data_IF_936730098654
#
_entry.id   IF_936730098654
#
_cell.length_a   1.000
_cell.length_b   1.000
_cell.length_c   1.000
_cell.angle_alpha   90.00
_cell.angle_beta   90.00
_cell.angle_gamma   90.00
#
_symmetry.space_group_name_H-M   'P 1'
#
loop_
_entity.id
_entity.type
_entity.pdbx_description
1 polymer ?
#
# COMPACT_ATOMS: atom_id res chain seq x y z
N UNK A 1 -27.29 68.29 -18.26
CA UNK A 1 -27.29 67.50 -17.20
C UNK A 1 -26.63 66.08 -17.67
N UNK A 2 -25.16 65.42 -17.60
CA UNK A 2 -24.55 64.67 -18.10
C UNK A 2 -25.25 63.51 -17.18
N UNK A 3 -26.02 62.45 -17.64
CA UNK A 3 -26.39 61.13 -17.19
C UNK A 3 -25.28 60.51 -16.87
N UNK A 4 -25.00 60.13 -15.16
CA UNK A 4 -23.75 59.39 -15.05
C UNK A 4 -24.59 57.99 -15.19
N UNK A 5 -23.86 57.23 -16.29
CA UNK A 5 -23.90 55.86 -16.46
C UNK A 5 -23.70 55.22 -15.39
N UNK A 6 -24.61 54.43 -14.83
CA UNK A 6 -24.02 53.63 -13.51
C UNK A 6 -24.31 52.29 -13.87
N UNK A 7 -22.96 51.85 -13.71
CA UNK A 7 -22.78 50.02 -14.50
C UNK A 7 -23.52 49.57 -13.82
N UNK A 8 -24.36 48.71 -14.47
CA UNK A 8 -25.77 47.66 -13.89
C UNK A 8 -24.47 46.59 -13.02
N UNK A 9 -25.43 47.06 -11.59
CA UNK A 9 -24.84 45.58 -10.64
C UNK A 9 -24.44 44.34 -11.22
N UNK A 10 -25.61 43.84 -11.99
CA UNK A 10 -25.00 42.56 -12.75
C UNK A 10 -24.27 42.02 -13.58
N UNK A 11 -23.98 43.31 -13.62
CA UNK A 11 -22.47 43.68 -14.44
C UNK A 11 -21.28 42.99 -13.84
N UNK A 12 -21.25 44.22 -12.64
CA UNK A 12 -19.99 44.22 -11.27
C UNK A 12 -20.35 42.80 -10.76
N UNK A 13 -21.40 42.17 -10.58
CA UNK A 13 -21.56 40.33 -10.13
C UNK A 13 -20.54 39.41 -11.22
N UNK A 14 -20.67 39.69 -12.41
CA UNK A 14 -20.26 39.29 -13.85
C UNK A 14 -19.30 39.14 -14.04
N UNK A 15 -18.33 40.61 -13.73
CA UNK A 15 -17.36 40.94 -13.59
C UNK A 15 -16.01 40.46 -12.22
N UNK A 16 -16.92 40.50 -11.36
CA UNK A 16 -15.86 40.08 -10.14
C UNK A 16 -16.48 38.99 -9.77
N UNK A 17 -17.29 37.67 -10.73
CA UNK A 17 -16.86 36.50 -10.64
C UNK A 17 -15.90 36.07 -11.77
N UNK A 18 -15.82 36.92 -12.89
CA UNK A 18 -14.76 36.34 -13.80
C UNK A 18 -13.81 36.56 -13.55
N UNK A 19 -13.87 37.95 -12.66
CA UNK A 19 -11.97 38.05 -12.21
C UNK A 19 -11.60 37.44 -11.33
N UNK A 20 -12.58 36.83 -9.84
CA UNK A 20 -12.31 35.62 -9.35
C UNK A 20 -12.26 33.95 -9.98
N UNK A 21 -12.72 33.86 -10.76
CA UNK A 21 -12.43 32.60 -11.76
C UNK A 21 -11.10 32.55 -12.37
N UNK A 22 -10.71 33.86 -12.97
CA UNK A 22 -9.60 33.82 -13.78
C UNK A 22 -8.38 34.08 -12.56
N UNK A 23 -8.20 34.97 -11.29
CA UNK A 23 -7.14 34.67 -10.42
C UNK A 23 -7.28 33.54 -9.67
N UNK A 24 -8.35 32.51 -9.33
CA UNK A 24 -8.51 31.33 -9.24
C UNK A 24 -7.78 29.99 -10.14
N UNK A 25 -7.79 30.47 -11.59
CA UNK A 25 -7.54 29.69 -12.29
C UNK A 25 -5.78 30.37 -12.21
N UNK A 26 -5.82 31.58 -12.62
CA UNK A 26 -4.15 31.85 -12.35
C UNK A 26 -3.41 31.21 -11.12
N UNK A 27 -3.84 31.40 -10.06
CA UNK A 27 -3.02 30.49 -8.86
C UNK A 27 -2.96 29.20 -8.62
N UNK A 28 -4.39 28.48 -8.99
CA UNK A 28 -4.20 26.83 -9.19
C UNK A 28 -3.50 26.38 -9.88
N UNK A 29 -3.47 27.01 -11.20
CA UNK A 29 -3.13 26.40 -12.22
C UNK A 29 -2.01 26.28 -13.46
N UNK A 30 -1.45 27.68 -12.57
CA UNK A 30 0.12 28.03 -13.47
C UNK A 30 1.05 27.75 -12.22
N UNK A 31 1.47 26.74 -12.84
CA UNK A 31 2.91 25.68 -11.77
C UNK A 31 3.33 26.63 -11.17
N UNK A 32 4.47 27.78 -11.78
CA UNK A 32 5.07 28.53 -11.35
C UNK A 32 4.80 29.43 -9.58
N UNK A 33 3.30 30.15 -9.77
CA UNK A 33 2.58 30.69 -8.81
C UNK A 33 2.23 29.75 -7.70
N UNK A 34 1.67 28.77 -8.17
CA UNK A 34 0.82 27.66 -7.12
C UNK A 34 2.04 27.54 -6.41
N UNK A 35 3.01 26.97 -6.69
CA UNK A 35 4.60 26.29 -6.06
C UNK A 35 4.65 27.69 -5.12
N UNK A 36 5.05 28.40 -6.15
CA UNK A 36 5.81 29.84 -4.85
C UNK A 36 4.36 30.08 -3.62
N UNK A 37 3.01 30.08 -4.35
CA UNK A 37 2.46 30.53 -2.75
C UNK A 37 1.89 28.95 -2.00
N UNK A 38 2.32 27.96 -2.21
CA UNK A 38 2.19 27.13 -1.40
C UNK A 38 3.75 27.06 -0.84
N UNK A 39 4.91 27.16 -1.24
CA UNK A 39 6.10 27.06 -0.42
C UNK A 39 5.75 28.44 0.66
N UNK A 40 5.07 29.77 -0.59
CA UNK A 40 5.14 31.08 0.87
C UNK A 40 4.10 30.52 2.29
N UNK A 41 2.93 29.74 1.97
CA UNK A 41 1.92 29.64 2.71
C UNK A 41 2.30 28.56 3.54
N UNK A 42 3.48 27.73 3.93
CA UNK A 42 3.61 26.62 4.34
C UNK A 42 3.85 27.35 5.78
N UNK A 43 5.07 28.51 5.35
CA UNK A 43 5.48 28.98 6.49
C UNK A 43 4.87 29.98 7.55
N UNK A 44 3.69 30.75 7.08
CA UNK A 44 3.05 31.81 7.50
C UNK A 44 2.54 31.53 8.92
N UNK A 45 1.98 30.21 8.71
CA UNK A 45 1.34 30.04 10.39
C UNK A 45 3.01 29.34 11.21
N UNK A 46 3.35 28.53 10.70
CA UNK A 46 4.36 27.88 11.61
C UNK A 46 5.46 29.72 12.50
N UNK A 47 5.76 30.13 11.26
CA UNK A 47 6.88 31.42 12.09
C UNK A 47 5.66 32.00 12.80
N UNK A 48 4.57 32.25 12.59
CA UNK A 48 4.10 33.78 13.73
C UNK A 48 3.79 32.84 14.78
N UNK A 49 3.45 30.98 14.85
CA UNK A 49 3.50 30.78 16.40
C UNK A 49 4.83 30.69 16.86
N UNK A 50 5.84 30.75 16.24
CA UNK A 50 7.68 30.32 17.07
C UNK A 50 8.19 31.73 17.04
N UNK A 51 6.88 32.90 17.34
CA UNK A 51 7.44 33.84 17.46
C UNK A 51 8.69 33.79 19.25
N UNK A 52 7.98 33.27 20.22
CA UNK A 52 8.83 32.96 21.13
C UNK A 52 9.64 31.87 21.71
N UNK A 53 9.81 31.22 20.74
CA UNK A 53 10.58 29.80 20.75
C UNK A 53 11.77 30.26 19.78
N UNK A 54 13.00 30.77 19.98
CA UNK A 54 13.92 31.58 19.17
C UNK A 54 14.76 30.33 18.22
N UNK A 55 14.93 28.65 18.93
CA UNK A 55 15.12 28.40 18.56
C UNK A 55 14.53 27.51 17.13
N UNK A 56 13.21 27.80 17.35
CA UNK A 56 12.52 26.91 16.14
C UNK A 56 12.37 27.99 15.31
N UNK A 57 12.36 29.54 15.77
CA UNK A 57 12.15 30.22 14.93
C UNK A 57 13.18 30.14 13.69
N UNK A 58 14.42 30.37 14.63
CA UNK A 58 16.10 30.29 13.56
C UNK A 58 15.85 29.09 12.37
N UNK A 59 15.21 27.98 13.00
CA UNK A 59 15.35 26.83 12.08
C UNK A 59 14.54 27.12 11.30
N UNK A 60 13.17 27.21 11.54
CA UNK A 60 11.84 27.79 10.12
C UNK A 60 12.44 28.92 9.29
N UNK A 61 13.24 29.87 9.91
CA UNK A 61 14.09 31.05 8.73
C UNK A 61 15.26 30.27 7.82
N UNK A 62 15.65 29.39 8.61
CA UNK A 62 16.63 28.94 7.88
C UNK A 62 16.69 27.55 6.59
N UNK A 63 15.14 26.77 6.77
CA UNK A 63 14.55 25.91 5.86
C UNK A 63 14.16 26.92 4.78
N UNK A 64 12.99 27.99 5.23
CA UNK A 64 12.80 28.64 4.22
C UNK A 64 13.78 29.52 3.42
N UNK A 65 14.81 30.31 4.14
CA UNK A 65 16.48 30.26 3.30
C UNK A 65 16.89 29.26 2.12
N UNK A 66 16.38 28.31 2.42
CA UNK A 66 17.20 27.31 1.55
C UNK A 66 15.85 26.90 0.32
N UNK A 67 15.32 27.59 0.66
CA UNK A 67 14.16 27.15 -0.54
C UNK A 67 12.99 26.22 -0.28
N UNK A 68 12.93 25.28 1.40
CA UNK A 68 12.74 23.88 1.48
C UNK A 68 10.81 24.39 2.06
N UNK A 69 10.13 23.74 1.71
CA UNK A 69 8.74 23.60 1.96
C UNK A 69 8.64 23.16 3.40
N UNK A 70 8.01 23.80 3.98
CA UNK A 70 7.47 23.70 5.28
C UNK A 70 6.43 21.96 5.46
N UNK A 71 7.03 21.32 5.09
CA UNK A 71 5.99 19.77 4.33
C UNK A 71 6.41 18.44 5.23
N UNK A 72 5.91 17.30 5.38
CA UNK A 72 6.46 16.36 5.97
C UNK A 72 7.27 15.57 4.62
N UNK A 73 7.02 15.26 3.84
CA UNK A 73 7.50 15.02 2.33
C UNK A 73 9.02 15.62 2.46
N UNK A 74 9.14 16.86 2.27
CA UNK A 74 10.46 17.41 2.68
C UNK A 74 11.47 17.08 3.53
N UNK A 75 11.10 16.49 4.67
CA UNK A 75 11.44 15.71 5.77
C UNK A 75 12.14 14.55 5.96
N UNK A 76 10.62 13.81 4.68
CA UNK A 76 11.46 12.45 4.48
C UNK A 76 12.31 12.49 3.45
N UNK A 77 12.28 13.36 2.80
CA UNK A 77 12.99 13.60 1.55
C UNK A 77 14.60 13.72 1.99
N UNK A 78 14.46 14.49 2.67
CA UNK A 78 16.17 14.63 3.80
C UNK A 78 16.62 13.54 4.63
N UNK A 79 15.63 12.97 4.79
CA UNK A 79 15.80 11.64 5.93
C UNK A 79 16.50 10.80 4.97
N UNK A 80 16.15 10.67 3.65
CA UNK A 80 16.49 9.75 1.87
C UNK A 80 17.13 9.91 1.65
N UNK A 81 17.93 11.21 1.65
CA UNK A 81 18.86 11.59 1.11
C UNK A 81 20.46 12.03 2.08
N UNK A 82 20.50 11.71 3.23
CA UNK A 82 21.53 11.69 4.26
C UNK A 82 22.18 13.10 4.47
N UNK A 83 20.84 14.60 3.96
CA UNK A 83 21.19 15.51 4.70
C UNK A 83 20.37 15.60 5.85
N UNK A 84 21.83 15.73 7.23
CA UNK A 84 21.53 15.78 8.81
C UNK A 84 21.56 17.02 9.03
N UNK A 85 22.02 17.77 7.65
CA UNK A 85 21.75 19.49 8.31
C UNK A 85 19.93 19.74 8.18
N UNK A 86 19.82 19.67 6.62
CA UNK A 86 17.72 19.91 6.31
C UNK A 86 17.40 19.05 7.79
N UNK A 87 17.77 17.70 7.95
CA UNK A 87 17.05 16.73 8.94
C UNK A 87 17.04 17.68 10.26
N UNK A 88 18.20 18.08 10.76
CA UNK A 88 18.11 19.00 11.60
C UNK A 88 17.20 20.07 11.88
N UNK A 89 17.54 20.48 11.08
CA UNK A 89 16.50 21.90 10.88
C UNK A 89 14.93 21.72 11.07
N UNK A 90 14.72 20.48 10.18
CA UNK A 90 12.99 20.00 10.81
C UNK A 90 12.55 19.53 12.21
N UNK A 91 13.25 19.08 12.48
CA UNK A 91 13.36 18.88 14.27
C UNK A 91 13.67 19.51 14.86
N UNK A 92 14.70 21.06 14.66
CA UNK A 92 14.79 22.22 15.74
C UNK A 92 13.45 23.12 15.60
N UNK A 93 12.73 22.87 14.56
CA UNK A 93 11.57 23.44 14.08
C UNK A 93 10.14 23.16 14.65
N UNK A 94 10.51 21.77 14.81
CA UNK A 94 9.97 21.07 15.64
C UNK A 94 8.47 20.04 14.85
N UNK A 95 9.69 19.78 13.67
CA UNK A 95 8.45 18.50 12.95
C UNK A 95 8.79 17.47 13.60
N UNK A 96 7.38 16.64 13.20
CA UNK A 96 7.61 15.23 13.98
C UNK A 96 7.49 14.31 13.03
N UNK A 97 8.45 13.22 12.36
CA UNK A 97 8.41 12.27 11.90
C UNK A 97 7.09 11.29 11.77
N UNK A 98 5.98 11.52 10.96
CA UNK A 98 4.84 11.02 10.53
C UNK A 98 4.93 9.60 10.23
N UNK A 99 5.68 9.58 9.22
CA UNK A 99 6.32 8.01 8.27
C UNK A 99 7.14 6.90 8.90
N UNK A 100 6.64 6.06 9.42
CA UNK A 100 7.85 5.07 10.36
C UNK A 100 8.59 4.30 9.08
N UNK A 101 8.05 3.93 7.65
CA UNK A 101 8.70 3.93 6.90
C UNK A 101 10.25 3.68 6.67
N UNK A 102 10.59 5.77 6.65
CA UNK A 102 11.77 6.26 6.38
C UNK A 102 12.43 5.71 7.59
N UNK A 103 12.42 5.47 9.05
CA UNK A 103 13.40 4.48 9.75
C UNK A 103 13.80 2.99 9.14
N UNK A 104 12.52 2.62 8.59
CA UNK A 104 13.41 1.23 8.23
C UNK A 104 14.20 1.02 7.16
N UNK A 105 13.99 1.97 6.09
CA UNK A 105 14.43 2.26 4.91
C UNK A 105 16.15 2.69 4.98
N UNK A 106 16.12 3.75 5.95
CA UNK A 106 17.55 3.56 6.56
C UNK A 106 18.24 2.81 7.47
N UNK A 107 17.06 1.85 7.99
CA UNK A 107 18.28 0.79 8.80
C UNK A 107 18.87 -0.04 7.52
N UNK A 108 17.95 0.03 6.29
CA UNK A 108 18.00 -1.20 5.23
C UNK A 108 19.49 -0.67 4.27
N UNK A 109 19.03 0.93 3.75
CA UNK A 109 20.05 1.64 3.03
C UNK A 109 21.59 2.05 3.80
N UNK A 110 21.82 2.61 4.80
CA UNK A 110 22.12 3.22 5.24
C UNK A 110 22.73 3.06 6.94
N UNK A 111 22.74 1.43 7.32
CA UNK A 111 22.59 0.90 8.69
C UNK A 111 23.75 1.74 9.99
N UNK A 112 24.65 2.07 8.72
CA UNK A 112 26.10 2.64 9.96
C UNK A 112 25.66 4.12 10.22
N UNK A 113 24.57 4.91 9.74
CA UNK A 113 24.25 6.36 10.19
C UNK A 113 22.64 6.38 11.12
N UNK A 114 21.76 4.91 10.99
CA UNK A 114 21.01 4.87 11.50
C UNK A 114 20.72 5.69 13.01
N UNK A 115 21.54 4.84 13.95
CA UNK A 115 21.71 4.99 15.51
C UNK A 115 22.04 6.69 15.41
N UNK A 116 22.35 7.53 14.82
CA UNK A 116 22.45 8.92 14.77
C UNK A 116 21.62 9.67 14.35
N UNK A 117 20.95 9.01 13.32
CA UNK A 117 19.41 9.60 13.42
C UNK A 117 18.48 9.30 14.14
N UNK A 118 18.47 8.38 14.30
CA UNK A 118 17.18 7.93 15.57
C UNK A 118 17.10 8.89 16.87
N UNK A 119 18.85 8.94 17.01
CA UNK A 119 19.44 9.73 18.52
C UNK A 119 18.39 11.36 17.49
N UNK A 120 19.01 11.88 16.88
CA UNK A 120 18.80 13.50 16.10
C UNK A 120 17.13 13.36 16.28
N UNK A 121 16.58 12.17 15.43
CA UNK A 121 15.17 12.36 15.29
C UNK A 121 14.52 12.50 16.78
N UNK A 122 15.29 12.34 18.02
CA UNK A 122 14.58 11.80 19.25
C UNK A 122 13.72 10.48 19.67
N UNK A 123 13.99 9.60 18.60
CA UNK A 123 12.94 8.98 18.59
C UNK A 123 14.49 7.55 19.80
N UNK A 124 15.23 7.89 20.16
CA UNK A 124 15.92 7.04 20.89
C UNK A 124 15.35 6.17 22.06
N UNK A 125 13.92 6.06 22.53
CA UNK A 125 13.29 5.46 23.47
C UNK A 125 12.80 4.35 23.17
N UNK A 126 12.52 3.16 24.18
CA UNK A 126 11.75 2.07 23.94
C UNK A 126 10.28 1.78 23.20
N UNK A 127 9.17 3.30 23.20
CA UNK A 127 7.89 3.11 23.06
C UNK A 127 8.17 3.82 21.58
N UNK A 128 9.19 4.26 20.82
CA UNK A 128 9.12 4.89 19.33
C UNK A 128 9.78 3.05 18.88
N UNK A 129 10.90 2.74 19.80
CA UNK A 129 11.34 1.79 18.35
C UNK A 129 10.79 0.47 18.62
N UNK A 130 10.28 0.12 19.87
CA UNK A 130 9.59 -1.14 19.48
C UNK A 130 8.06 -1.40 18.99
N UNK A 131 7.74 -0.49 18.13
CA UNK A 131 6.78 -0.50 16.90
C UNK A 131 6.79 -1.71 15.99
N UNK A 132 5.81 -1.49 15.14
CA UNK A 132 6.17 -2.50 13.80
C UNK A 132 6.19 -1.28 12.59
N UNK A 133 6.97 -1.58 11.80
CA UNK A 133 7.93 -0.57 10.92
C UNK A 133 6.73 -1.02 9.46
N UNK A 134 6.33 -0.53 8.61
CA UNK A 134 6.33 -0.97 7.52
C UNK A 134 7.53 -1.21 6.79
N UNK A 135 7.52 -2.18 5.98
CA UNK A 135 9.24 -2.08 4.70
C UNK A 135 8.78 -1.83 3.50
N UNK A 136 9.40 -0.70 3.39
CA UNK A 136 9.32 -0.13 1.96
C UNK A 136 9.53 -1.22 0.76
N UNK A 137 8.39 -1.34 0.09
CA UNK A 137 8.79 -2.70 -1.69
C UNK A 137 9.74 -2.74 -2.48
N UNK A 138 10.61 -0.97 -2.82
CA UNK A 138 11.19 -1.48 -3.62
C UNK A 138 12.85 -1.63 -2.84
N UNK A 139 12.66 -1.86 -1.62
CA UNK A 139 14.42 -2.40 -1.04
C UNK A 139 14.09 -3.80 -0.77
N UNK A 140 14.89 -4.93 -1.58
CA UNK A 140 14.70 -6.19 -1.79
C UNK A 140 15.67 -7.05 -0.61
N UNK A 141 16.45 -6.05 0.38
CA UNK A 141 17.10 -6.75 1.26
C UNK A 141 17.11 -7.76 2.34
N UNK A 142 15.27 -7.95 2.36
CA UNK A 142 14.20 -8.45 3.06
C UNK A 142 13.61 -9.77 2.80
N UNK A 143 13.23 -9.23 1.35
CA UNK A 143 12.75 -10.49 0.67
C UNK A 143 12.73 -11.95 0.84
N UNK A 144 14.24 -12.12 0.88
CA UNK A 144 14.47 -13.90 1.06
C UNK A 144 13.85 -14.17 2.37
N UNK A 145 14.01 -13.96 3.26
CA UNK A 145 12.90 -13.84 4.75
C UNK A 145 11.33 -14.12 4.28
N UNK A 146 10.99 -12.79 3.59
CA UNK A 146 9.00 -12.75 3.47
C UNK A 146 8.89 -13.69 2.33
N UNK A 147 9.73 -14.11 1.29
CA UNK A 147 9.60 -15.43 0.54
C UNK A 147 9.35 -16.60 0.86
N UNK A 148 10.21 -16.88 2.33
CA UNK A 148 9.85 -17.87 2.73
C UNK A 148 8.50 -18.18 3.46
N UNK A 149 8.66 -17.24 4.08
CA UNK A 149 7.20 -17.18 4.53
C UNK A 149 5.54 -17.57 3.77
N UNK A 150 5.84 -16.67 3.25
CA UNK A 150 4.67 -17.04 1.73
C UNK A 150 5.01 -18.19 1.07
N UNK A 151 6.15 -18.77 1.42
CA UNK A 151 6.27 -20.50 0.55
C UNK A 151 5.42 -21.31 1.57
N UNK A 152 5.91 -20.82 2.74
CA UNK A 152 5.38 -21.80 3.80
C UNK A 152 3.60 -21.52 3.58
N UNK A 153 3.56 -20.26 3.91
CA UNK A 153 1.55 -20.02 3.45
C UNK A 153 1.19 -20.60 2.57
N UNK A 154 1.74 -20.58 0.79
CA UNK A 154 1.03 -21.17 -0.07
C UNK A 154 1.01 -22.57 -0.20
N UNK A 155 1.83 -23.32 0.58
CA UNK A 155 2.39 -24.67 0.28
C UNK A 155 0.70 -25.45 0.46
N UNK A 156 0.25 -25.38 1.41
CA UNK A 156 -1.58 -25.90 1.75
C UNK A 156 -2.21 -25.41 0.78
N UNK A 157 -2.51 -24.33 0.42
CA UNK A 157 -3.48 -23.75 -0.84
C UNK A 157 -3.08 -24.39 -2.34
N UNK A 158 -1.48 -24.59 -2.22
CA UNK A 158 -1.35 -25.36 -3.78
C UNK A 158 -1.48 -26.81 -3.61
N UNK A 159 -1.85 -27.36 -2.49
CA UNK A 159 -1.96 -28.88 -2.22
C UNK A 159 -4.04 -29.01 -2.47
N UNK A 160 -4.49 -27.63 -1.89
CA UNK A 160 -5.58 -27.87 -1.82
C UNK A 160 -6.25 -28.06 -3.16
N UNK A 161 -5.53 -26.86 -3.99
CA UNK A 161 -5.87 -26.91 -5.40
C UNK A 161 -5.61 -27.95 -6.43
N UNK A 162 -4.83 -28.49 -5.95
CA UNK A 162 -4.29 -29.88 -6.98
C UNK A 162 -5.34 -31.29 -6.45
N UNK A 163 -5.64 -30.73 -5.42
CA UNK A 163 -6.49 -32.16 -4.86
C UNK A 163 -7.92 -31.84 -5.72
N UNK A 164 -8.23 -30.84 -5.36
CA UNK A 164 -9.93 -30.29 -5.84
C UNK A 164 -9.33 -30.02 -7.78
N UNK A 165 -8.41 -29.99 -8.33
CA UNK A 165 -8.29 -30.40 -9.64
C UNK A 165 -8.41 -31.49 -10.45
N UNK A 166 -7.55 -32.59 -9.37
CA UNK A 166 -7.80 -34.18 -10.03
C UNK A 166 -9.54 -34.26 -9.41
N UNK A 167 -10.42 -34.02 -8.86
CA UNK A 167 -11.42 -33.83 -8.61
C UNK A 167 -12.28 -33.32 -9.76
N UNK A 168 -11.97 -32.56 -10.35
CA UNK A 168 -11.99 -31.81 -11.24
C UNK A 168 -12.33 -32.24 -12.80
N UNK A 169 -10.80 -33.46 -13.30
CA UNK A 169 -10.32 -33.87 -13.85
C UNK A 169 -10.89 -35.08 -13.98
N UNK A 170 -11.47 -35.98 -13.39
CA UNK A 170 -12.46 -36.96 -12.87
C UNK A 170 -13.81 -36.70 -13.85
N UNK A 171 -14.21 -35.51 -13.22
CA UNK A 171 -15.67 -35.45 -14.11
C UNK A 171 -15.65 -34.59 -15.20
N UNK A 172 -14.84 -33.93 -15.56
CA UNK A 172 -14.30 -33.51 -16.94
C UNK A 172 -14.28 -34.91 -17.90
N UNK A 173 -13.19 -35.63 -17.55
CA UNK A 173 -13.00 -36.98 -18.45
C UNK A 173 -14.26 -37.62 -18.95
N UNK A 174 -15.13 -37.81 -17.70
CA UNK A 174 -16.17 -38.92 -17.92
C UNK A 174 -17.08 -37.69 -18.86
N UNK A 175 -17.71 -36.45 -18.45
CA UNK A 175 -18.26 -35.98 -19.27
C UNK A 175 -17.80 -35.48 -20.51
N UNK A 176 -16.68 -35.33 -20.85
CA UNK A 176 -15.83 -35.83 -22.14
C UNK A 176 -16.11 -36.68 -22.98
N UNK A 177 -16.11 -37.77 -22.32
CA UNK A 177 -16.55 -39.33 -22.99
C UNK A 177 -18.09 -39.63 -23.25
N UNK A 178 -18.90 -38.87 -22.29
CA UNK A 178 -20.47 -38.71 -22.70
C UNK A 178 -20.64 -38.12 -23.95
N UNK A 179 -19.75 -36.97 -23.84
CA UNK A 179 -20.33 -36.12 -25.16
C UNK A 179 -19.82 -37.22 -26.30
N UNK A 180 -18.11 -37.27 -26.59
CA UNK A 180 -17.97 -37.97 -27.42
C UNK A 180 -19.23 -39.44 -27.92
N UNK A 181 -19.19 -40.15 -26.87
CA UNK A 181 -20.34 -41.69 -27.03
C UNK A 181 -21.26 -40.80 -27.96
N UNK A 182 -22.48 -40.12 -26.96
CA UNK A 182 -23.40 -39.46 -27.82
C UNK A 182 -23.44 -38.67 -29.34
N UNK A 183 -22.13 -38.65 -29.58
CA UNK A 183 -21.50 -37.79 -31.12
C UNK A 183 -21.76 -38.99 -31.68
N UNK A 184 -20.69 -40.12 -31.16
CA UNK A 184 -20.65 -41.30 -31.92
C UNK A 184 -21.98 -41.45 -32.39
N UNK A 185 -22.87 -41.79 -31.43
CA UNK A 185 -24.22 -42.50 -31.84
C UNK A 185 -25.05 -41.91 -32.84
N UNK A 186 -25.13 -40.78 -33.02
CA UNK A 186 -25.25 -39.57 -33.98
C UNK A 186 -24.65 -40.38 -35.59
N UNK A 187 -23.55 -40.65 -35.58
CA UNK A 187 -22.55 -40.87 -36.81
C UNK A 187 -23.35 -42.85 -37.00
N UNK A 188 -23.57 -42.93 -36.37
CA UNK A 188 -24.21 -44.72 -36.76
C UNK A 188 -25.43 -44.34 -36.87
N UNK A 189 -26.33 -44.05 -35.85
CA UNK A 189 -28.17 -43.56 -36.86
C UNK A 189 -27.95 -42.78 -37.84
N UNK A 190 -27.43 -41.82 -38.21
CA UNK A 190 -27.43 -41.09 -39.20
C UNK A 190 -27.14 -41.92 -40.51
N UNK A 191 -26.14 -43.12 -40.33
CA UNK A 191 -25.26 -43.71 -41.27
C UNK A 191 -24.64 -42.69 -42.29
N UNK A 192 -23.47 -41.89 -41.95
CA UNK A 192 -23.36 -40.85 -42.44
C UNK A 192 -23.70 -39.43 -43.47
N UNK A 193 -25.16 -39.70 -43.47
CA UNK A 193 -25.71 -38.39 -43.38
C UNK A 193 -25.48 -36.93 -42.52
N UNK A 194 -24.59 -36.73 -44.13
CA UNK A 194 -25.23 -35.08 -43.48
C UNK A 194 -26.16 -34.41 -43.05
N UNK A 195 -27.11 -34.16 -43.55
CA UNK A 195 -28.22 -33.62 -43.22
C UNK A 195 -28.96 -34.06 -42.32
N UNK A 196 -28.83 -35.68 -41.58
CA UNK A 196 -29.02 -35.85 -40.42
C UNK A 196 -28.33 -35.13 -39.80
N UNK A 197 -26.72 -35.13 -39.08
CA UNK A 197 -25.60 -34.76 -38.99
C UNK A 197 -25.84 -33.28 -38.31
N UNK A 198 -25.91 -32.64 -38.96
CA UNK A 198 -26.40 -31.53 -38.63
C UNK A 198 -27.03 -30.22 -38.18
N UNK A 199 -28.89 -31.29 -38.15
CA UNK A 199 -29.76 -31.26 -37.20
C UNK A 199 -29.88 -31.63 -35.58
N UNK A 200 -28.22 -32.77 -35.93
CA UNK A 200 -28.62 -33.21 -34.27
C UNK A 200 -27.64 -33.10 -33.48
N UNK A 201 -26.35 -32.70 -34.15
CA UNK A 201 -25.04 -32.32 -33.38
C UNK A 201 -25.10 -30.96 -32.74
N UNK A 202 -25.59 -30.37 -33.15
CA UNK A 202 -25.71 -28.93 -32.39
C UNK A 202 -26.55 -29.12 -31.22
N UNK A 203 -27.39 -29.27 -31.18
CA UNK A 203 -28.71 -29.56 -29.98
C UNK A 203 -27.37 -30.11 -28.64
N UNK A 204 -26.99 -31.44 -28.71
CA UNK A 204 -26.17 -32.01 -28.09
C UNK A 204 -24.99 -31.22 -27.90
N UNK A 205 -24.28 -30.53 -28.66
CA UNK A 205 -23.35 -29.16 -28.03
C UNK A 205 -23.19 -28.62 -27.21
N UNK A 206 -24.84 -27.66 -27.23
CA UNK A 206 -25.67 -26.99 -26.34
C UNK A 206 -25.53 -27.71 -24.89
N UNK A 207 -26.60 -28.56 -24.95
CA UNK A 207 -26.79 -29.71 -23.89
C UNK A 207 -25.73 -29.92 -22.92
N UNK A 208 -24.39 -30.05 -23.53
CA UNK A 208 -23.00 -30.19 -22.95
C UNK A 208 -22.26 -29.58 -22.58
N UNK A 209 -22.70 -28.38 -23.01
CA UNK A 209 -21.75 -26.94 -22.97
C UNK A 209 -22.34 -26.48 -21.54
N UNK A 210 -23.82 -26.78 -21.53
CA UNK A 210 -24.70 -26.49 -20.17
C UNK A 210 -23.95 -27.45 -19.24
N UNK A 211 -23.61 -28.75 -19.38
CA UNK A 211 -23.94 -29.40 -17.81
C UNK A 211 -21.49 -29.70 -18.11
N UNK A 212 -20.91 -28.57 -18.68
CA UNK A 212 -19.63 -28.80 -18.77
C UNK A 212 -19.45 -28.14 -17.20
N UNK A 213 -18.56 -29.08 -17.03
CA UNK A 213 -17.82 -28.89 -15.63
C UNK A 213 -17.18 -27.12 -15.15
N UNK A 214 -17.07 -27.17 -14.03
CA UNK A 214 -16.02 -25.32 -13.94
C UNK A 214 -14.91 -26.10 -13.22
N UNK A 215 -13.69 -25.45 -13.83
CA UNK A 215 -12.53 -25.76 -13.33
C UNK A 215 -12.05 -24.68 -12.24
N UNK A 216 -11.35 -25.37 -10.97
CA UNK A 216 -11.10 -24.94 -9.98
C UNK A 216 -10.22 -23.76 -10.49
N UNK A 217 -10.10 -22.62 -9.73
CA UNK A 217 -8.93 -21.37 -9.92
C UNK A 217 -7.82 -21.53 -8.90
N UNK A 218 -6.75 -21.61 -9.61
CA UNK A 218 -5.32 -21.39 -8.84
C UNK A 218 -5.50 -19.94 -8.09
N UNK A 219 -5.16 -20.12 -7.17
CA UNK A 219 -5.11 -18.58 -6.21
C UNK A 219 -3.70 -17.87 -6.45
N UNK A 220 -3.07 -16.70 -6.96
CA UNK A 220 -2.34 -16.39 -7.18
C UNK A 220 -2.31 -15.33 -5.26
N UNK A 221 -1.07 -16.06 -4.33
CA UNK A 221 -0.90 -15.28 -3.54
C UNK A 221 0.47 -15.29 -3.38
N UNK A 222 0.14 -13.57 -3.30
CA UNK A 222 1.69 -12.68 -2.86
C UNK A 222 1.72 -11.80 -1.56
N UNK A 223 2.35 -11.85 -1.11
CA UNK A 223 2.93 -10.75 0.34
C UNK A 223 2.58 -9.68 -0.29
N UNK A 224 2.08 -8.46 0.58
CA UNK A 224 2.12 -7.47 -0.13
C UNK A 224 2.35 -6.56 0.66
N UNK A 225 2.29 -6.13 2.34
CA UNK A 225 2.48 -5.22 3.49
C UNK A 225 3.57 -5.58 5.01
N UNK A 226 4.48 -5.52 4.19
CA UNK A 226 5.13 -6.58 5.62
C UNK A 226 5.13 -5.46 6.87
N UNK A 227 5.24 -5.72 7.92
CA UNK A 227 5.44 -4.95 9.14
C UNK A 227 5.94 -5.62 9.99
N UNK A 228 7.36 -4.92 10.23
CA UNK A 228 7.77 -5.54 11.11
C UNK A 228 8.87 -4.71 12.49
N UNK A 229 9.43 -6.10 13.29
CA UNK A 229 9.64 -4.82 14.51
C UNK A 229 11.49 -4.28 13.98
N UNK A 230 11.90 -2.74 14.15
CA UNK A 230 13.26 -2.90 14.31
C UNK A 230 14.39 -4.01 14.51
N UNK A 231 13.99 -4.58 15.56
CA UNK A 231 14.63 -5.40 16.26
C UNK A 231 14.84 -7.09 15.26
N UNK A 232 13.88 -7.49 14.74
CA UNK A 232 13.67 -8.35 13.84
C UNK A 232 14.06 -8.10 12.51
N UNK A 233 13.96 -6.92 11.86
CA UNK A 233 15.11 -6.45 10.60
C UNK A 233 16.35 -5.98 10.94
N UNK A 234 16.89 -5.61 11.82
CA UNK A 234 18.24 -5.61 12.33
C UNK A 234 18.78 -6.95 12.09
N UNK A 235 18.11 -8.38 13.08
CA UNK A 235 18.29 -9.10 13.01
C UNK A 235 18.83 -9.85 11.87
N UNK A 236 17.64 -9.99 11.08
CA UNK A 236 17.36 -10.40 9.38
C UNK A 236 18.70 -9.92 8.44
N UNK A 237 18.97 -8.71 8.88
CA UNK A 237 19.84 -7.71 8.29
C UNK A 237 21.65 -8.35 8.34
N UNK A 238 21.72 -8.87 9.68
CA UNK A 238 22.96 -8.87 9.85
C UNK A 238 23.52 -7.90 10.77
N UNK A 239 23.17 -7.02 11.64
CA UNK A 239 23.48 -5.55 11.69
C UNK A 239 23.90 -5.55 13.70
N UNK A 240 24.40 -6.30 13.89
CA UNK A 240 24.86 -6.61 15.85
C UNK A 240 24.90 -5.05 16.30
N UNK A 241 25.79 -4.32 15.85
CA UNK A 241 25.54 -2.72 16.49
C UNK A 241 24.07 -2.28 16.50
N UNK A 242 23.34 -2.60 15.73
CA UNK A 242 21.90 -1.74 15.68
C UNK A 242 21.30 -2.79 16.85
N UNK A 243 20.91 -4.35 16.60
CA UNK A 243 20.54 -5.09 17.67
C UNK A 243 21.40 -4.53 19.20
N UNK A 244 22.68 -4.81 19.46
CA UNK A 244 23.04 -3.66 20.78
C UNK A 244 22.06 -2.71 21.46
N UNK A 245 22.26 -1.85 20.43
CA UNK A 245 21.06 -0.29 20.91
C UNK A 245 20.00 -0.54 21.05
N UNK A 246 19.35 -1.28 20.16
CA UNK A 246 18.09 -1.16 20.25
C UNK A 246 18.13 -2.12 21.65
N UNK A 247 18.17 -3.38 22.05
CA UNK A 247 18.62 -3.77 23.65
C UNK A 247 19.19 -2.61 24.15
N UNK A 248 20.08 -1.91 24.42
CA UNK A 248 20.23 -1.34 25.43
C UNK A 248 19.29 0.26 25.61
N UNK A 249 18.26 0.29 24.45
CA UNK A 249 17.21 0.74 24.52
C UNK A 249 15.53 0.04 25.26
N UNK A 250 16.02 -0.83 25.79
CA UNK A 250 14.86 -1.99 26.20
C UNK A 250 13.74 -2.63 25.26
N UNK A 251 14.58 -2.44 23.94
CA UNK A 251 13.19 -3.33 22.41
C UNK A 251 14.19 -4.65 22.75
N UNK A 252 12.78 -5.07 22.63
CA UNK A 252 12.84 -6.69 22.05
C UNK A 252 12.18 -6.94 21.31
N UNK A 253 12.63 -8.37 20.87
CA UNK A 253 11.30 -8.81 19.91
C UNK A 253 10.25 -8.81 20.10
N UNK A 254 9.12 -9.55 18.83
CA UNK A 254 7.99 -9.18 19.14
C UNK A 254 7.46 -9.98 17.87
N UNK A 255 6.03 -10.24 17.79
CA UNK A 255 5.22 -10.76 16.51
C UNK A 255 4.93 -9.47 15.62
N UNK A 256 5.51 -10.30 14.35
CA UNK A 256 6.01 -9.24 13.21
C UNK A 256 4.31 -9.91 12.52
N UNK A 257 4.24 -8.90 11.34
CA UNK A 257 3.30 -8.94 10.40
C UNK A 257 3.41 -8.94 8.76
N UNK A 258 2.68 -10.03 8.25
CA UNK A 258 2.84 -9.94 7.00
C UNK A 258 1.06 -9.95 5.83
N UNK A 259 0.84 -9.14 5.37
CA UNK A 259 0.00 -9.15 4.68
C UNK A 259 0.05 -9.47 3.35
N UNK A 260 -0.69 -10.71 3.01
CA UNK A 260 -1.75 -11.36 1.98
C UNK A 260 -2.21 -10.67 0.88
N UNK A 261 -1.93 -11.54 -0.57
CA UNK A 261 -3.14 -10.94 -1.46
C UNK A 261 -4.37 -11.44 -1.35
N UNK A 262 -4.36 -12.41 -0.55
CA UNK A 262 -6.21 -12.76 -0.24
C UNK A 262 -6.43 -11.76 1.19
N UNK A 263 -6.08 -10.94 1.31
CA UNK A 263 -6.21 -10.41 2.74
C UNK A 263 -6.02 -11.19 3.96
N UNK A 264 -5.30 -12.52 4.15
CA UNK A 264 -4.67 -12.90 5.11
C UNK A 264 -3.91 -12.29 6.09
N UNK A 265 -3.92 -12.44 7.37
CA UNK A 265 -2.22 -11.70 7.83
C UNK A 265 -1.41 -13.01 8.20
N UNK A 266 -0.09 -12.70 7.82
CA UNK A 266 0.88 -14.00 8.70
C UNK A 266 1.24 -13.14 9.48
N UNK A 267 1.55 -13.90 10.79
CA UNK A 267 2.10 -13.49 12.25
C UNK A 267 3.24 -14.35 12.12
N UNK A 268 4.53 -13.82 12.32
CA UNK A 268 5.65 -14.50 12.53
C UNK A 268 6.51 -14.06 13.17
N UNK A 269 7.47 -14.72 14.09
CA UNK A 269 8.58 -14.01 15.03
C UNK A 269 10.00 -14.29 14.45
N UNK A 270 10.76 -13.57 15.23
CA UNK A 270 12.39 -13.39 14.55
C UNK A 270 13.24 -14.02 16.06
N UNK A 271 14.07 -14.88 15.60
CA UNK A 271 14.84 -15.43 16.82
C UNK A 271 15.71 -14.89 16.80
N UNK A 272 16.84 -14.57 17.95
CA UNK A 272 18.05 -13.80 18.24
C UNK A 272 18.86 -14.99 17.11
N UNK A 273 18.94 -16.30 16.57
CA UNK A 273 20.00 -16.27 15.53
C UNK A 273 19.12 -16.00 14.01
N UNK A 274 18.08 -15.64 14.12
CA UNK A 274 17.67 -15.25 12.97
C UNK A 274 16.46 -16.40 12.48
N UNK A 275 16.18 -17.17 12.99
CA UNK A 275 15.12 -18.29 12.74
C UNK A 275 13.53 -17.61 12.51
N UNK A 276 12.87 -18.01 11.69
CA UNK A 276 11.65 -17.44 11.51
C UNK A 276 10.64 -18.55 12.57
N UNK A 277 9.76 -18.53 13.37
CA UNK A 277 8.79 -19.36 14.19
C UNK A 277 7.31 -18.18 13.84
N UNK A 278 6.50 -19.35 13.98
CA UNK A 278 4.85 -18.68 14.05
C UNK A 278 4.44 -19.18 15.40
N UNK A 279 4.07 -18.24 15.95
CA UNK A 279 2.99 -18.37 17.26
C UNK A 279 1.97 -19.50 17.43
N UNK A 280 1.28 -20.18 17.98
CA UNK A 280 0.53 -21.06 18.26
C UNK A 280 -0.89 -20.04 18.45
N UNK A 281 -1.90 -20.49 17.78
CA UNK A 281 -2.89 -19.91 17.64
C UNK A 281 -3.00 -18.17 17.46
N UNK A 282 -2.32 -17.87 16.58
CA UNK A 282 -2.59 -16.63 15.76
C UNK A 282 -1.94 -17.00 14.20
N UNK A 283 -3.28 -17.82 13.86
CA UNK A 283 -2.89 -18.68 12.24
C UNK A 283 -4.05 -17.40 11.92
N UNK A 284 -4.15 -16.81 11.23
CA UNK A 284 -4.66 -16.23 9.81
C UNK A 284 -5.94 -15.58 10.55
N UNK A 285 -5.31 -14.27 10.89
CA UNK A 285 -6.51 -13.53 10.74
C UNK A 285 -7.53 -12.79 9.44
N UNK A 286 -8.21 -14.16 9.17
CA UNK A 286 -8.79 -13.33 7.63
C UNK A 286 -9.77 -12.10 8.46
N UNK A 287 -8.72 -10.68 7.34
CA UNK A 287 -9.81 -9.41 7.51
C UNK A 287 -10.89 -9.66 6.91
N UNK A 288 -12.17 -9.77 7.51
CA UNK A 288 -13.35 -9.94 7.10
C UNK A 288 -13.46 -8.58 6.18
N UNK A 289 -13.80 -8.57 5.34
CA UNK A 289 -14.72 -7.32 4.27
C UNK A 289 -15.71 -6.48 5.02
N UNK A 290 -15.01 -5.36 5.68
CA UNK A 290 -16.41 -4.78 6.21
C UNK A 290 -16.77 -4.92 5.13
N UNK A 291 -18.39 -5.25 4.51
CA UNK A 291 -19.13 -4.57 3.46
C UNK A 291 -19.21 -3.10 3.72
N UNK A 292 -18.56 -2.41 2.85
CA UNK A 292 -19.10 -0.86 2.46
C UNK A 292 -20.32 -0.99 2.03
N UNK A 293 -21.15 -1.04 2.70
CA UNK A 293 -22.43 -0.87 3.12
C UNK A 293 -23.11 -0.47 1.09
N UNK A 294 -23.40 -0.77 0.79
CA UNK A 294 -23.72 -1.06 -0.69
C UNK A 294 -25.35 0.06 0.00
N UNK A 295 -25.13 1.63 -0.34
CA UNK A 295 -25.82 2.65 -0.10
C UNK A 295 -27.47 1.96 -1.09
N UNK A 296 -28.02 1.68 -0.01
CA UNK A 296 -29.17 1.39 -1.11
C UNK A 296 -29.78 2.98 -1.44
N UNK A 297 -29.71 2.86 -3.39
CA UNK A 297 -30.07 3.74 -3.73
C UNK A 297 -31.70 2.93 -4.11
N UNK A 298 -32.54 3.74 -2.67
CA UNK A 298 -33.77 4.05 -3.26
C UNK A 298 -34.44 5.12 -3.27
N UNK A 299 -34.25 5.67 -4.92
CA UNK A 299 -34.90 7.05 -4.02
C UNK A 299 -36.45 7.08 -3.77
N UNK A 300 -36.90 8.18 -3.69
CA UNK A 300 -38.37 8.48 -3.49
C UNK A 300 -38.63 9.73 -3.20
N UNK A 301 -38.62 10.35 -4.36
CA UNK A 301 -39.46 11.77 -4.83
C UNK A 301 -40.32 12.33 -3.32
N UNK A 302 -40.34 13.50 -2.73
CA UNK A 302 -40.71 14.66 -2.72
C UNK A 302 -40.03 15.68 -1.98
#
# INVERSE_FOLDING_TARGET
MKQKDYLNPLNFGALALFLASATAYFFLYNTEVYDNSRFIGSFNQPIAEAQQEPKKLAALKALQGKGLEWAHYQFVDAIQDQDAEVVGLYVDAGMVLKDRSAIMTRLIEAPESWITLVERLGWDNETRLSGLFPVPRHLDALDDPFNEIKERYIVPHDMAFKNHYLEFKKIHDKWQHEKELELANVEVMCEQNTRCKIKNTPGILVEYEKKKPIAPTKDLILWLHPNITLMSAAILLKRPGVVDYLEQKGVTSRANEMVMSDQVVVIFEVSPTGDISYPEGITVKNLKLEERQTGQQTGSHF
#
